data_IF_050665764922
#
_entry.id   IF_050665764922
#
_cell.length_a   1.000
_cell.length_b   1.000
_cell.length_c   1.000
_cell.angle_alpha   90.00
_cell.angle_beta   90.00
_cell.angle_gamma   90.00
#
_symmetry.space_group_name_H-M   'P 1'
#
loop_
_entity.id
_entity.type
_entity.pdbx_description
1 polymer ?
#
# COMPACT_ATOMS: atom_id res chain seq x y z
N UNK A 1 7.73 -36.34 -47.10
CA UNK A 1 8.40 -35.85 -45.82
C UNK A 1 7.34 -34.56 -45.28
N UNK A 2 6.13 -35.00 -44.49
CA UNK A 2 5.22 -34.77 -44.20
C UNK A 2 5.26 -34.20 -42.73
N UNK A 3 5.06 -32.77 -42.72
CA UNK A 3 5.14 -32.15 -41.49
C UNK A 3 3.93 -32.32 -40.68
N UNK A 4 3.93 -33.19 -39.86
CA UNK A 4 2.42 -32.95 -39.05
C UNK A 4 2.87 -31.81 -37.89
N UNK A 5 1.97 -31.13 -37.65
CA UNK A 5 2.54 -29.82 -36.93
C UNK A 5 0.63 -29.92 -35.79
N UNK A 6 1.30 -30.76 -35.39
CA UNK A 6 -0.04 -31.48 -34.29
C UNK A 6 0.26 -30.01 -32.64
N UNK A 7 -0.98 -29.12 -32.95
CA UNK A 7 -1.21 -28.01 -32.00
C UNK A 7 -1.14 -29.04 -30.91
N UNK A 8 -1.20 -28.35 -30.12
CA UNK A 8 -1.10 -28.85 -28.08
C UNK A 8 -2.90 -28.62 -27.99
N UNK A 9 -4.01 -29.15 -28.60
CA UNK A 9 -5.48 -29.63 -28.32
C UNK A 9 -6.19 -29.54 -26.63
N UNK A 10 -5.13 -30.24 -25.94
CA UNK A 10 -5.28 -30.22 -24.46
C UNK A 10 -5.23 -29.22 -23.50
N UNK A 11 -4.31 -28.12 -23.72
CA UNK A 11 -4.22 -26.69 -22.85
C UNK A 11 -5.54 -25.98 -22.81
N UNK A 12 -5.76 -25.77 -24.33
CA UNK A 12 -7.17 -25.25 -24.54
C UNK A 12 -8.69 -25.76 -23.58
N UNK A 13 -8.53 -26.98 -23.81
CA UNK A 13 -10.12 -27.46 -23.12
C UNK A 13 -10.02 -27.08 -21.45
N UNK A 14 -8.94 -27.49 -20.88
CA UNK A 14 -8.34 -26.74 -19.24
C UNK A 14 -8.90 -25.40 -19.52
N UNK A 15 -8.42 -24.86 -19.75
CA UNK A 15 -8.62 -23.46 -19.70
C UNK A 15 -10.35 -22.74 -20.21
N UNK A 16 -11.32 -23.78 -20.86
CA UNK A 16 -12.18 -23.77 -21.09
C UNK A 16 -12.92 -23.65 -20.27
N UNK A 17 -12.48 -24.94 -19.24
CA UNK A 17 -12.95 -25.44 -18.21
C UNK A 17 -13.61 -24.72 -16.73
N UNK A 18 -12.20 -24.80 -16.62
CA UNK A 18 -11.66 -23.46 -15.60
C UNK A 18 -12.84 -22.11 -15.62
N UNK A 19 -12.79 -21.81 -17.19
CA UNK A 19 -13.68 -20.38 -16.92
C UNK A 19 -14.97 -20.29 -17.15
N UNK A 20 -15.40 -22.29 -17.18
CA UNK A 20 -16.61 -21.88 -16.50
C UNK A 20 -16.93 -22.44 -15.27
N UNK A 21 -16.33 -22.75 -14.64
CA UNK A 21 -16.33 -23.12 -13.18
C UNK A 21 -16.34 -21.89 -12.78
N UNK A 22 -15.63 -20.77 -12.99
CA UNK A 22 -15.49 -19.69 -12.59
C UNK A 22 -16.63 -18.92 -12.76
N UNK A 23 -17.21 -19.03 -13.84
CA UNK A 23 -18.34 -18.14 -13.91
C UNK A 23 -19.77 -18.90 -13.16
N UNK A 24 -19.59 -20.31 -13.40
CA UNK A 24 -21.15 -20.48 -12.24
C UNK A 24 -20.29 -19.64 -10.78
N UNK A 25 -19.38 -20.16 -10.10
CA UNK A 25 -19.28 -19.58 -8.81
C UNK A 25 -19.46 -18.14 -8.56
N UNK A 26 -19.12 -17.32 -9.81
CA UNK A 26 -19.15 -16.17 -9.59
C UNK A 26 -20.75 -15.80 -9.97
N UNK A 27 -21.77 -16.58 -10.41
CA UNK A 27 -22.94 -15.98 -10.47
C UNK A 27 -24.09 -16.29 -9.39
N UNK A 28 -23.39 -17.46 -8.58
CA UNK A 28 -24.08 -18.15 -7.54
C UNK A 28 -23.27 -17.11 -6.46
N UNK A 29 -22.05 -16.27 -6.16
CA UNK A 29 -21.99 -15.49 -5.48
C UNK A 29 -22.04 -14.06 -6.03
N UNK A 30 -22.73 -13.94 -7.10
CA UNK A 30 -22.81 -12.70 -7.56
C UNK A 30 -24.70 -12.96 -7.15
N UNK A 31 -25.25 -13.62 -7.27
CA UNK A 31 -26.99 -13.99 -6.62
C UNK A 31 -27.29 -13.86 -5.03
N UNK A 32 -26.20 -14.34 -4.44
CA UNK A 32 -26.49 -13.93 -3.20
C UNK A 32 -25.83 -13.10 -2.11
N UNK A 33 -25.11 -11.74 -3.03
CA UNK A 33 -24.65 -10.20 -2.81
C UNK A 33 -23.40 -10.87 -2.02
N UNK A 34 -22.66 -11.89 -2.79
CA UNK A 34 -21.29 -12.04 -2.00
C UNK A 34 -19.87 -11.07 -2.57
N UNK A 35 -20.25 -10.29 -3.65
CA UNK A 35 -19.55 -9.26 -4.10
C UNK A 35 -19.44 -8.68 -2.80
N UNK A 36 -20.37 -7.68 -2.67
CA UNK A 36 -21.02 -7.03 -1.51
C UNK A 36 -20.03 -6.95 -0.34
N UNK A 37 -20.58 -8.33 0.37
CA UNK A 37 -19.55 -8.96 1.53
C UNK A 37 -18.36 -9.40 1.09
N UNK A 38 -17.60 -9.50 0.36
CA UNK A 38 -16.09 -9.43 0.16
C UNK A 38 -15.41 -7.84 0.01
N UNK A 39 -16.58 -7.19 -0.40
CA UNK A 39 -15.94 -6.05 -0.47
C UNK A 39 -16.08 -4.90 0.80
N UNK A 40 -17.43 -5.38 1.86
CA UNK A 40 -17.23 -4.81 3.29
C UNK A 40 -15.89 -5.44 4.00
N UNK A 41 -15.34 -6.93 3.93
CA UNK A 41 -14.46 -7.60 4.30
C UNK A 41 -13.52 -6.74 4.06
N UNK A 42 -13.03 -6.20 2.69
CA UNK A 42 -12.08 -5.39 2.50
C UNK A 42 -11.62 -4.24 3.31
N UNK A 43 -13.01 -3.71 3.14
CA UNK A 43 -12.95 -2.41 4.22
C UNK A 43 -12.81 -2.16 5.52
N UNK A 44 -13.39 -3.42 6.18
CA UNK A 44 -12.98 -3.46 7.58
C UNK A 44 -11.93 -3.61 8.67
N UNK A 45 -12.54 -2.69 9.68
CA UNK A 45 -11.41 -2.01 10.37
C UNK A 45 -11.55 -3.15 11.86
N UNK A 46 -12.67 -4.04 11.71
CA UNK A 46 -13.27 -4.32 13.20
C UNK A 46 -13.43 -5.99 13.36
N UNK A 47 -13.05 -7.14 13.33
CA UNK A 47 -11.94 -6.75 14.57
C UNK A 47 -10.87 -6.27 14.28
N UNK A 48 -9.88 -5.94 14.92
CA UNK A 48 -8.64 -5.23 14.75
C UNK A 48 -7.94 -6.18 14.52
N UNK A 49 -7.65 -7.50 15.44
CA UNK A 49 -6.67 -8.09 15.44
C UNK A 49 -6.68 -9.34 13.87
N UNK A 50 -7.63 -9.28 13.32
CA UNK A 50 -7.69 -10.05 12.19
C UNK A 50 -8.26 -9.49 10.78
N UNK A 51 -8.24 -8.08 10.94
CA UNK A 51 -8.74 -7.13 9.59
C UNK A 51 -7.79 -7.42 8.57
N UNK A 52 -6.60 -7.20 8.17
CA UNK A 52 -5.70 -7.50 7.55
C UNK A 52 -5.88 -8.96 7.38
N UNK A 53 -5.90 -10.26 7.57
CA UNK A 53 -5.92 -11.54 7.57
C UNK A 53 -7.24 -11.04 6.77
N UNK A 54 -8.15 -11.37 6.88
CA UNK A 54 -9.81 -10.85 6.16
C UNK A 54 -9.81 -10.16 5.01
N UNK A 55 -8.90 -9.15 5.09
CA UNK A 55 -8.80 -8.62 3.82
C UNK A 55 -8.19 -9.21 2.73
N UNK A 56 -7.31 -9.69 3.29
CA UNK A 56 -6.16 -11.05 2.49
C UNK A 56 -7.59 -11.87 1.75
N UNK A 57 -7.68 -12.61 2.61
CA UNK A 57 -8.82 -13.73 2.19
C UNK A 57 -9.80 -12.94 1.22
N UNK A 58 -10.42 -11.69 1.50
CA UNK A 58 -11.27 -11.39 0.23
C UNK A 58 -10.25 -10.86 -1.01
N UNK A 59 -9.22 -10.13 -0.83
CA UNK A 59 -8.78 -10.11 -2.18
C UNK A 59 -8.42 -11.59 -3.02
N UNK A 60 -7.84 -12.70 -2.25
CA UNK A 60 -7.01 -13.73 -2.80
C UNK A 60 -8.95 -14.09 -3.29
N UNK A 61 -10.26 -14.22 -2.66
CA UNK A 61 -11.26 -14.46 -3.25
C UNK A 61 -11.40 -14.03 -4.71
N UNK A 62 -11.77 -12.90 -5.04
CA UNK A 62 -11.98 -11.95 -6.16
C UNK A 62 -11.03 -11.85 -7.16
N UNK A 63 -9.66 -12.53 -6.60
CA UNK A 63 -8.53 -12.69 -7.19
C UNK A 63 -8.87 -14.36 -7.96
N UNK A 64 -9.43 -14.91 -7.42
CA UNK A 64 -9.86 -16.22 -7.78
C UNK A 64 -10.61 -15.88 -8.63
N UNK A 65 -11.77 -15.17 -8.30
CA UNK A 65 -12.96 -14.84 -9.47
C UNK A 65 -12.40 -14.25 -10.31
N UNK A 66 -11.62 -13.26 -10.77
CA UNK A 66 -11.30 -12.40 -11.97
C UNK A 66 -10.10 -13.16 -12.94
N UNK A 67 -10.39 -14.85 -12.67
CA UNK A 67 -9.60 -15.52 -14.00
C UNK A 67 -10.52 -15.13 -15.18
N UNK A 68 -11.67 -15.20 -14.99
CA UNK A 68 -12.47 -15.29 -16.18
C UNK A 68 -12.34 -13.56 -16.15
N UNK A 69 -12.07 -13.27 -17.81
CA UNK A 69 -11.62 -11.72 -18.46
C UNK A 69 -12.83 -11.28 -17.94
N UNK A 70 -14.06 -11.38 -18.50
CA UNK A 70 -15.73 -11.07 -18.21
C UNK A 70 -15.96 -10.62 -16.79
N UNK A 71 -15.63 -11.46 -16.20
CA UNK A 71 -15.72 -11.09 -14.18
C UNK A 71 -14.41 -10.28 -13.82
N UNK A 72 -13.27 -10.23 -14.47
CA UNK A 72 -12.42 -9.47 -14.19
C UNK A 72 -12.92 -8.02 -14.48
N UNK A 73 -13.29 -7.53 -15.80
CA UNK A 73 -13.83 -6.43 -16.09
C UNK A 73 -14.81 -5.98 -15.53
N UNK A 74 -15.49 -6.59 -14.69
CA UNK A 74 -16.96 -5.93 -13.61
C UNK A 74 -16.22 -5.45 -12.42
N UNK A 75 -14.86 -6.49 -11.81
CA UNK A 75 -14.66 -6.03 -10.62
C UNK A 75 -13.82 -4.84 -10.73
N UNK A 76 -12.69 -4.68 -12.06
CA UNK A 76 -12.29 -3.18 -12.42
C UNK A 76 -12.74 -2.12 -12.04
N UNK A 77 -14.37 -2.46 -12.50
CA UNK A 77 -15.65 -0.78 -12.37
C UNK A 77 -15.51 -0.46 -11.10
N UNK A 78 -15.81 -1.76 -10.35
CA UNK A 78 -16.37 -1.19 -8.08
C UNK A 78 -15.22 -0.07 -8.04
N UNK A 79 -16.42 0.82 -6.90
CA UNK A 79 -15.49 1.97 -6.69
C UNK A 79 -14.22 1.88 -5.42
N UNK A 80 -14.09 0.37 -4.95
CA UNK A 80 -12.55 0.60 -4.45
C UNK A 80 -11.78 0.19 -5.20
N UNK A 81 -11.87 0.02 -6.77
CA UNK A 81 -10.09 -0.10 -7.31
C UNK A 81 -10.41 1.30 -8.17
N UNK A 82 -11.04 1.71 -8.70
CA UNK A 82 -11.91 2.85 -9.42
C UNK A 82 -10.82 4.41 -8.67
N UNK A 83 -11.34 4.19 -6.97
CA UNK A 83 -10.83 5.37 -6.70
C UNK A 83 -9.45 4.98 -6.02
N UNK A 84 -9.10 4.23 -6.09
CA UNK A 84 -7.59 3.85 -5.25
C UNK A 84 -7.62 3.81 -4.37
N UNK A 85 -8.79 3.20 -3.50
CA UNK A 85 -8.90 2.98 -2.12
C UNK A 85 -8.19 1.55 -1.56
N UNK A 86 -8.20 0.77 -2.52
CA UNK A 86 -7.44 -0.56 -2.26
C UNK A 86 -5.83 -0.57 -1.90
N UNK A 87 -5.41 0.48 -2.71
CA UNK A 87 -4.07 1.36 -2.71
C UNK A 87 -3.56 2.08 -1.18
N UNK A 88 -4.88 2.58 -0.81
CA UNK A 88 -4.38 3.25 0.61
C UNK A 88 -4.44 2.41 1.69
N UNK A 89 -5.54 1.02 1.30
CA UNK A 89 -5.59 0.03 2.16
C UNK A 89 -4.12 -0.89 2.52
N UNK A 90 -3.19 -0.98 1.29
CA UNK A 90 -1.80 -1.30 1.19
C UNK A 90 -0.99 -0.36 2.17
N UNK A 91 -1.22 0.97 2.24
CA UNK A 91 0.19 1.42 3.23
C UNK A 91 -0.03 0.91 4.35
N UNK A 92 -0.29 0.68 5.30
CA UNK A 92 -0.50 0.61 6.70
C UNK A 92 -1.10 -0.60 7.13
N UNK A 93 0.04 -1.44 8.03
CA UNK A 93 -0.99 -2.44 8.77
C UNK A 93 -1.75 -1.64 9.83
N UNK A 94 -3.46 -2.79 10.32
CA UNK A 94 -4.31 -2.05 11.60
C UNK A 94 -3.29 -2.17 12.71
N UNK A 95 -2.50 -3.48 12.85
CA UNK A 95 -1.61 -3.34 13.97
C UNK A 95 -0.66 -3.92 13.27
N UNK A 96 0.63 -2.93 14.30
CA UNK A 96 1.82 -3.24 13.54
C UNK A 96 2.58 -4.69 14.44
N UNK A 97 1.96 -5.38 15.32
CA UNK A 97 2.23 -6.81 15.64
C UNK A 97 2.08 -8.19 14.76
N UNK A 98 1.09 -7.67 13.70
CA UNK A 98 -0.01 -8.38 12.64
C UNK A 98 0.95 -8.10 10.96
N UNK A 99 2.18 -7.16 11.30
CA UNK A 99 2.57 -6.90 9.99
C UNK A 99 2.74 -7.91 9.07
N UNK A 100 3.03 -8.99 9.54
CA UNK A 100 3.18 -10.57 8.42
C UNK A 100 1.55 -10.63 8.13
N UNK A 101 1.12 -10.54 8.47
CA UNK A 101 -0.55 -10.79 8.15
C UNK A 101 -0.86 -9.54 6.71
N UNK A 102 -0.53 -8.48 7.00
CA UNK A 102 -0.35 -7.26 6.10
C UNK A 102 0.32 -7.26 5.08
N UNK A 103 1.01 -8.19 5.16
CA UNK A 103 1.91 -8.49 3.64
C UNK A 103 1.63 -9.59 2.81
N UNK A 104 0.57 -10.63 4.00
CA UNK A 104 -0.08 -11.46 3.37
C UNK A 104 -1.41 -10.70 2.16
N UNK A 105 -1.95 -9.79 3.00
CA UNK A 105 -2.43 -8.57 2.64
C UNK A 105 -2.51 -8.15 1.23
N UNK A 106 -1.24 -7.62 1.50
CA UNK A 106 -0.37 -6.52 0.29
C UNK A 106 0.00 -7.63 -0.88
N UNK A 107 -0.13 -8.98 -0.87
CA UNK A 107 0.82 -9.76 -1.32
C UNK A 107 -0.75 -10.20 -2.51
N UNK A 108 -1.57 -10.56 -2.05
CA UNK A 108 -3.17 -10.97 -2.83
C UNK A 108 -4.06 -9.82 -2.98
N UNK A 109 -3.78 -8.40 -2.81
CA UNK A 109 -4.04 -6.95 -3.45
C UNK A 109 -3.45 -6.89 -4.57
N UNK A 110 -2.33 -6.92 -4.60
CA UNK A 110 -1.32 -6.88 -5.87
C UNK A 110 -2.07 -7.94 -7.11
N UNK A 111 -1.87 -9.26 -6.70
CA UNK A 111 -2.11 -10.01 -7.45
C UNK A 111 -3.74 -10.01 -8.11
N UNK A 112 -4.90 -9.32 -7.24
CA UNK A 112 -5.84 -9.05 -7.77
C UNK A 112 -5.46 -7.55 -9.05
N UNK A 113 -5.41 -6.75 -8.89
CA UNK A 113 -4.87 -5.65 -9.20
C UNK A 113 -4.43 -6.12 -10.67
N UNK A 114 -3.18 -7.16 -10.37
CA UNK A 114 -2.66 -7.43 -11.39
C UNK A 114 -3.82 -8.13 -12.93
N UNK A 115 -4.37 -9.30 -12.08
CA UNK A 115 -5.33 -9.79 -13.01
C UNK A 115 -6.41 -8.80 -13.70
N UNK A 116 -7.50 -7.77 -12.66
CA UNK A 116 -7.95 -6.88 -13.64
C UNK A 116 -7.34 -5.97 -14.36
N UNK A 117 -6.01 -5.64 -13.57
CA UNK A 117 -5.47 -4.68 -15.01
C UNK A 117 -4.90 -4.95 -15.89
N UNK A 118 -4.78 -6.53 -16.06
CA UNK A 118 -4.36 -7.10 -17.46
C UNK A 118 -2.91 -6.83 -17.60
N UNK A 119 -2.06 -6.34 -16.45
CA UNK A 119 -0.89 -5.81 -16.37
C UNK A 119 0.38 -6.40 -15.72
N UNK A 120 1.10 -7.27 -15.61
CA UNK A 120 1.84 -7.59 -15.32
C UNK A 120 2.61 -6.52 -14.20
N UNK A 121 2.50 -6.59 -12.81
CA UNK A 121 2.49 -5.44 -12.32
C UNK A 121 3.98 -6.57 -11.63
N UNK A 122 5.34 -5.99 -11.86
CA UNK A 122 6.18 -6.23 -11.00
C UNK A 122 6.42 -6.06 -9.59
N UNK A 123 6.18 -7.28 -8.99
CA UNK A 123 5.64 -7.32 -7.23
C UNK A 123 6.67 -6.30 -6.77
N UNK A 124 7.81 -6.90 -6.68
CA UNK A 124 8.87 -6.78 -5.93
C UNK A 124 9.05 -4.66 -6.11
N UNK A 125 8.62 -4.16 -6.98
CA UNK A 125 9.28 -3.26 -7.18
C UNK A 125 7.63 -2.45 -7.25
N UNK A 126 6.15 -2.95 -7.06
CA UNK A 126 5.34 -2.19 -6.31
C UNK A 126 4.78 -2.48 -4.93
N UNK A 127 5.65 -3.51 -4.45
CA UNK A 127 6.06 -3.23 -2.68
C UNK A 127 7.22 -2.59 -2.37
N UNK A 128 7.81 -2.40 -3.26
CA UNK A 128 8.85 -1.20 -2.56
C UNK A 128 8.70 0.22 -3.00
N UNK A 129 7.56 0.50 -4.07
CA UNK A 129 6.95 1.40 -4.18
C UNK A 129 6.41 1.99 -2.79
N UNK A 130 5.16 0.75 -2.58
CA UNK A 130 4.66 0.94 -1.51
C UNK A 130 5.11 1.58 -0.42
N UNK A 131 6.17 0.74 -0.20
CA UNK A 131 7.40 0.80 1.38
C UNK A 131 8.16 2.12 1.08
N UNK A 132 8.94 2.53 0.21
CA UNK A 132 9.22 3.66 0.41
C UNK A 132 8.33 4.88 0.29
N UNK A 133 6.88 4.80 0.00
CA UNK A 133 5.95 5.89 0.33
C UNK A 133 5.48 6.07 1.68
N UNK A 134 5.28 4.64 2.06
CA UNK A 134 5.20 4.18 3.78
C UNK A 134 6.35 5.10 4.22
N UNK A 135 7.27 4.67 4.23
CA UNK A 135 8.88 5.67 4.96
C UNK A 135 8.58 6.94 4.85
N UNK A 136 8.38 7.51 3.75
CA UNK A 136 8.47 9.22 2.89
C UNK A 136 7.19 9.47 4.15
N UNK A 137 6.19 9.10 4.40
CA UNK A 137 5.04 9.86 4.83
C UNK A 137 5.16 9.19 6.65
N UNK A 138 5.99 8.45 6.90
CA UNK A 138 6.43 8.88 8.44
C UNK A 138 7.62 9.00 8.79
N UNK A 139 8.20 9.03 7.59
CA UNK A 139 9.48 10.42 8.03
C UNK A 139 9.00 11.90 8.02
N UNK A 140 7.57 12.14 7.58
CA UNK A 140 7.33 13.21 6.91
C UNK A 140 6.97 13.96 9.36
N UNK A 141 8.46 14.18 9.13
CA UNK A 141 8.44 15.03 10.92
C UNK A 141 7.73 16.29 10.25
N UNK A 142 6.49 16.35 10.82
CA UNK A 142 5.54 17.71 11.06
C UNK A 142 6.43 18.80 11.55
N UNK A 143 7.46 19.48 11.30
CA UNK A 143 8.48 20.53 11.85
C UNK A 143 7.78 21.41 12.05
N UNK A 144 7.24 21.77 13.58
CA UNK A 144 6.33 23.34 13.64
C UNK A 144 8.20 24.21 13.05
N UNK A 145 7.45 24.63 12.06
CA UNK A 145 8.47 25.70 11.33
C UNK A 145 9.49 26.67 12.29
N UNK A 146 8.93 26.86 13.61
CA UNK A 146 9.89 28.27 14.10
C UNK A 146 10.92 26.83 14.96
N UNK A 147 10.40 25.85 15.21
CA UNK A 147 11.36 24.60 15.66
C UNK A 147 12.34 24.00 14.60
N UNK A 148 11.99 24.19 13.50
CA UNK A 148 12.91 23.94 12.04
C UNK A 148 13.70 25.21 12.28
N UNK A 149 13.41 26.27 12.13
CA UNK A 149 14.43 27.56 11.86
C UNK A 149 15.44 27.41 13.22
N UNK A 150 14.72 27.18 14.40
CA UNK A 150 16.09 27.40 15.81
C UNK A 150 16.88 25.89 15.42
N UNK A 151 16.73 25.14 15.06
CA UNK A 151 17.61 23.88 14.58
C UNK A 151 18.51 24.18 13.67
N UNK A 152 17.79 24.72 12.42
CA UNK A 152 19.13 25.79 11.67
C UNK A 152 19.57 26.65 12.22
N UNK A 153 19.30 27.49 12.85
CA UNK A 153 20.08 28.41 13.52
C UNK A 153 20.97 28.00 14.53
N UNK A 154 21.21 26.92 15.38
CA UNK A 154 21.68 26.27 15.62
C UNK A 154 23.33 25.37 15.31
N UNK A 155 22.63 25.18 13.81
CA UNK A 155 23.63 23.92 13.12
C UNK A 155 24.52 25.42 13.01
N UNK A 156 23.98 26.30 12.32
CA UNK A 156 24.53 27.62 11.61
C UNK A 156 25.92 28.17 12.33
N UNK A 157 25.68 28.04 13.76
CA UNK A 157 26.84 28.75 14.35
C UNK A 157 27.44 27.68 15.38
N UNK A 158 27.05 26.21 15.31
CA UNK A 158 27.78 25.13 15.46
C UNK A 158 29.39 24.81 14.38
N UNK A 159 28.77 25.12 13.12
CA UNK A 159 30.03 25.33 11.63
C UNK A 159 30.35 26.76 11.43
N UNK A 160 30.21 27.82 12.25
CA UNK A 160 30.66 28.75 12.74
C UNK A 160 30.20 29.87 11.70
N UNK A 161 29.03 29.80 11.17
CA UNK A 161 28.83 30.77 9.66
C UNK A 161 27.34 31.70 10.70
N UNK A 162 28.16 32.61 11.77
CA UNK A 162 27.72 33.77 12.94
C UNK A 162 26.74 34.48 11.74
N UNK A 163 27.52 34.92 10.91
CA UNK A 163 26.23 36.44 10.18
C UNK A 163 24.90 35.53 9.45
N UNK A 164 25.27 34.24 8.82
CA UNK A 164 23.92 33.77 8.69
C UNK A 164 22.95 33.43 9.59
N UNK A 165 23.36 32.83 10.83
CA UNK A 165 22.58 32.37 11.56
C UNK A 165 22.03 33.43 12.79
N UNK A 166 22.66 34.95 12.68
CA UNK A 166 22.34 36.31 13.23
C UNK A 166 21.30 36.83 11.98
N UNK A 167 20.83 36.61 10.22
CA UNK A 167 19.61 36.73 10.13
C UNK A 167 18.92 35.80 9.91
N UNK A 168 18.99 34.72 10.13
CA UNK A 168 17.88 33.71 10.17
C UNK A 168 17.22 34.15 11.47
N UNK A 169 17.94 34.62 12.61
CA UNK A 169 17.04 34.81 13.81
C UNK A 169 16.25 36.02 14.01
N UNK A 170 16.65 37.16 13.20
CA UNK A 170 16.21 38.33 12.65
C UNK A 170 14.58 38.39 11.60
N UNK A 171 15.57 37.54 10.65
CA UNK A 171 13.89 37.55 9.66
C UNK A 171 12.96 36.07 10.19
N UNK A 172 13.53 35.26 11.02
CA UNK A 172 12.57 33.90 11.39
C UNK A 172 11.86 34.56 12.88
N UNK A 173 12.11 35.66 13.22
CA UNK A 173 12.21 36.44 14.74
C UNK A 173 11.62 35.35 15.58
N UNK A 174 12.70 34.86 15.80
CA UNK A 174 13.09 33.87 16.62
C UNK A 174 13.68 34.09 17.83
N UNK A 175 12.77 34.21 19.54
CA UNK A 175 13.35 34.40 20.26
C UNK A 175 14.42 33.46 21.01
N UNK A 176 15.26 34.59 21.60
CA UNK A 176 16.83 33.64 22.01
C UNK A 176 16.56 33.08 23.12
N UNK A 177 16.56 31.83 23.19
CA UNK A 177 16.83 30.66 23.90
C UNK A 177 17.82 30.83 25.04
N UNK A 178 17.63 31.14 26.36
CA UNK A 178 18.58 31.58 27.28
C UNK A 178 19.64 29.70 27.14
N UNK A 179 20.78 30.10 26.65
CA UNK A 179 21.90 29.04 26.66
C UNK A 179 21.95 29.12 27.50
N UNK A 180 21.57 27.45 28.86
CA UNK A 180 21.70 26.82 29.84
C UNK A 180 23.35 26.56 29.82
N UNK A 181 24.28 27.53 29.96
CA UNK A 181 25.88 27.21 30.46
C UNK A 181 25.59 25.41 31.28
N UNK A 182 25.90 24.81 30.37
CA UNK A 182 25.99 23.34 31.48
C UNK A 182 27.82 23.75 32.21
N UNK A 183 27.75 23.74 33.62
CA UNK A 183 29.03 24.01 34.29
C UNK A 183 29.64 22.91 34.21
N UNK A 184 30.41 22.81 33.27
CA UNK A 184 31.79 22.03 33.92
C UNK A 184 32.08 22.03 35.22
N UNK A 185 31.97 21.58 36.08
CA UNK A 185 32.79 21.17 37.34
C UNK A 185 31.69 20.23 37.69
N UNK A 186 32.75 19.26 37.91
CA UNK A 186 32.87 18.15 38.86
C UNK A 186 34.58 17.57 38.95
N UNK A 187 35.46 17.81 39.39
CA UNK A 187 36.60 16.99 39.29
C UNK A 187 36.21 15.64 40.06
#
# INVERSE_FOLDING_TARGET
MTNDNVLPEDQTSEEVQISKETLKVWETVRSNNGIIVLLQLILLKTPITDADYLRGMACRALAGLARSEAVGQIIRRLPIFVNGQLQQLMRDPILQEKRAEHVKFQKYALELIERISGKALNMDTSLANIHKANVIAQTRVQFNGKQLLQLIHRHLLEIGLTSSANMLLKEGKLEQSPVKKINQNEQ
#
